data_IF_984700346522
#
_entry.id   IF_984700346522
#
_cell.length_a   1.000
_cell.length_b   1.000
_cell.length_c   1.000
_cell.angle_alpha   90.00
_cell.angle_beta   90.00
_cell.angle_gamma   90.00
#
_symmetry.space_group_name_H-M   'P 1'
#
loop_
_entity.id
_entity.type
_entity.pdbx_description
1 polymer ?
#
# COMPACT_ATOMS: atom_id res chain seq x y z
N UNK A 1 47.10 20.61 -19.50
CA UNK A 1 46.63 19.76 -20.48
C UNK A 1 46.84 18.74 -19.69
N UNK A 2 45.65 17.88 -19.14
CA UNK A 2 44.14 17.23 -19.44
C UNK A 2 45.75 16.06 -19.96
N UNK A 3 45.23 15.10 -19.88
CA UNK A 3 43.29 14.12 -19.34
C UNK A 3 44.04 12.80 -18.30
N UNK A 4 43.24 12.56 -17.21
CA UNK A 4 42.12 11.57 -17.46
C UNK A 4 42.36 10.22 -17.76
N UNK A 5 42.09 9.22 -17.01
CA UNK A 5 41.48 8.22 -17.30
C UNK A 5 41.52 7.09 -16.26
N UNK A 6 40.09 6.79 -15.74
CA UNK A 6 40.66 5.50 -14.37
C UNK A 6 38.72 5.86 -14.07
N UNK A 7 37.85 5.48 -14.73
CA UNK A 7 36.85 4.35 -14.55
C UNK A 7 36.66 3.71 -13.51
N UNK A 8 36.27 4.34 -12.45
CA UNK A 8 35.65 3.55 -11.26
C UNK A 8 34.34 3.56 -11.08
N UNK A 9 33.61 3.02 -11.18
CA UNK A 9 31.92 2.72 -10.80
C UNK A 9 31.94 2.44 -9.08
N UNK A 10 31.20 3.24 -8.76
CA UNK A 10 31.47 2.82 -7.23
C UNK A 10 30.70 1.93 -6.72
N UNK A 11 31.03 0.62 -5.86
CA UNK A 11 30.86 -0.38 -5.23
C UNK A 11 30.49 -0.30 -3.88
N UNK A 12 29.37 -0.56 -3.23
CA UNK A 12 28.59 -0.30 -1.90
C UNK A 12 29.34 -0.21 -0.55
N UNK A 13 30.50 -0.04 -0.39
CA UNK A 13 31.19 0.19 0.70
C UNK A 13 31.70 1.66 1.28
N UNK A 14 31.54 2.35 0.77
CA UNK A 14 31.66 3.71 1.39
C UNK A 14 30.82 4.08 2.78
N UNK A 15 31.48 4.17 4.03
CA UNK A 15 30.62 4.19 4.73
C UNK A 15 29.90 5.78 5.25
N UNK A 16 29.07 6.52 5.05
CA UNK A 16 28.40 7.43 5.19
C UNK A 16 28.37 7.49 6.71
N UNK A 17 29.01 8.66 7.33
CA UNK A 17 28.25 8.79 8.44
C UNK A 17 27.00 9.64 8.87
N UNK A 18 26.00 8.42 9.04
CA UNK A 18 24.73 8.97 9.68
C UNK A 18 25.04 9.62 10.73
N UNK A 19 24.72 11.39 10.33
CA UNK A 19 24.29 11.56 11.79
C UNK A 19 22.94 11.57 12.38
N UNK A 20 22.83 10.00 13.53
CA UNK A 20 21.66 10.26 13.95
C UNK A 20 21.15 11.52 14.82
N UNK A 21 19.72 11.85 14.28
CA UNK A 21 19.35 13.22 14.62
C UNK A 21 18.37 13.61 13.50
N UNK A 22 17.17 12.81 12.89
CA UNK A 22 16.72 13.45 11.72
C UNK A 22 15.50 14.54 12.38
N UNK A 23 15.03 15.55 11.47
CA UNK A 23 13.95 16.20 11.68
C UNK A 23 12.37 15.29 11.45
N UNK A 24 11.27 14.83 12.75
CA UNK A 24 10.56 14.34 12.75
C UNK A 24 9.31 14.77 11.22
N UNK A 25 8.58 14.18 10.97
CA UNK A 25 7.72 14.54 9.92
C UNK A 25 7.84 15.22 8.79
N UNK A 26 8.75 14.25 7.63
CA UNK A 26 8.96 14.83 6.62
C UNK A 26 7.98 13.90 5.66
N UNK A 27 7.73 14.70 4.81
CA UNK A 27 6.30 14.57 3.77
C UNK A 27 7.60 13.50 2.60
N UNK A 28 6.96 12.22 2.24
CA UNK A 28 7.18 11.80 0.90
C UNK A 28 5.99 11.80 -0.31
N UNK A 29 5.17 12.50 0.04
CA UNK A 29 3.76 12.59 -0.85
C UNK A 29 3.64 14.27 -0.94
N UNK A 30 2.92 14.25 -1.97
CA UNK A 30 2.44 16.00 -1.73
C UNK A 30 1.92 16.51 -3.01
N UNK A 31 1.02 17.60 -3.82
CA UNK A 31 -0.06 17.76 -4.24
C UNK A 31 0.27 17.76 -5.69
N UNK A 32 2.01 17.84 -6.13
CA UNK A 32 2.43 17.83 -7.64
C UNK A 32 2.26 16.13 -7.94
N UNK A 33 2.46 15.51 -7.03
CA UNK A 33 2.62 14.01 -7.35
C UNK A 33 1.22 13.71 -7.34
N UNK A 34 0.26 13.50 -6.24
CA UNK A 34 -0.88 13.57 -6.55
C UNK A 34 -1.58 13.60 -7.46
N UNK A 35 -1.41 15.18 -8.45
CA UNK A 35 -1.92 15.89 -9.67
C UNK A 35 -1.64 14.53 -10.87
N UNK A 36 -0.28 14.64 -10.78
CA UNK A 36 0.73 13.77 -11.81
C UNK A 36 -0.16 12.21 -12.11
N UNK A 37 -0.14 11.82 -10.40
CA UNK A 37 -0.80 10.28 -10.21
C UNK A 37 -2.30 10.38 -10.90
N UNK A 38 -3.04 11.49 -10.41
CA UNK A 38 -4.62 11.58 -10.95
C UNK A 38 -4.59 11.43 -12.55
N UNK A 39 -3.91 12.13 -13.37
CA UNK A 39 -3.60 12.57 -14.67
C UNK A 39 -3.54 10.85 -15.14
N UNK A 40 -2.72 10.44 -14.21
CA UNK A 40 -2.24 8.65 -14.76
C UNK A 40 -3.26 7.57 -14.87
N UNK A 41 -4.45 7.84 -14.11
CA UNK A 41 -5.43 7.41 -13.59
C UNK A 41 -4.57 6.46 -12.54
N UNK A 42 -3.58 6.43 -11.87
CA UNK A 42 -3.26 5.70 -10.06
C UNK A 42 -4.36 5.70 -9.65
N UNK A 43 -4.31 5.10 -8.59
CA UNK A 43 -5.82 4.85 -7.95
C UNK A 43 -5.34 5.01 -6.39
N UNK A 44 -4.22 5.43 -5.86
CA UNK A 44 -4.11 5.95 -4.98
C UNK A 44 -2.57 5.89 -4.67
N UNK A 45 -2.44 6.23 -3.10
CA UNK A 45 -1.09 6.15 -2.04
C UNK A 45 -1.06 5.34 -0.99
N UNK A 46 -0.41 4.41 -0.75
CA UNK A 46 0.02 4.24 0.17
C UNK A 46 1.77 4.33 0.70
N UNK A 47 1.84 4.70 2.36
CA UNK A 47 2.95 5.52 2.42
C UNK A 47 3.20 4.91 3.89
N UNK A 48 4.07 4.38 4.32
CA UNK A 48 5.13 3.96 5.68
C UNK A 48 5.98 5.19 5.77
N UNK A 49 4.64 6.39 6.13
CA UNK A 49 5.91 7.76 6.45
C UNK A 49 4.32 8.91 5.87
N UNK A 50 4.84 9.85 5.93
CA UNK A 50 4.00 11.48 5.93
C UNK A 50 3.49 11.57 4.52
N UNK A 51 2.47 12.58 4.48
CA UNK A 51 2.76 13.02 3.61
C UNK A 51 2.24 14.48 3.65
N UNK A 52 2.17 15.50 2.35
CA UNK A 52 1.82 17.22 2.90
C UNK A 52 0.54 17.32 1.98
N UNK A 53 0.24 18.64 1.84
CA UNK A 53 -0.85 19.11 0.91
C UNK A 53 -2.30 18.54 1.14
N UNK A 54 -2.17 18.01 2.04
CA UNK A 54 -3.79 16.32 2.06
C UNK A 54 -5.03 17.63 1.34
N UNK A 55 -5.29 18.50 1.50
CA UNK A 55 -6.35 19.04 1.39
C UNK A 55 -6.07 19.30 -0.76
N UNK A 56 -5.16 19.47 -0.76
CA UNK A 56 -4.77 19.16 -2.78
C UNK A 56 -5.49 18.32 -3.35
N UNK A 57 -5.01 16.77 -2.33
CA UNK A 57 -5.27 15.15 -2.86
C UNK A 57 -6.79 15.07 -2.72
N UNK A 58 -7.71 15.44 -1.63
CA UNK A 58 -8.96 15.22 -1.13
C UNK A 58 -9.66 16.01 -2.13
N UNK A 59 -9.39 17.59 -3.08
CA UNK A 59 -9.71 17.79 -4.07
C UNK A 59 -10.47 17.69 -5.32
N UNK A 60 -9.15 16.60 -5.37
CA UNK A 60 -8.94 15.88 -7.28
C UNK A 60 -9.24 14.48 -6.54
N UNK A 61 -9.63 14.66 -5.59
CA UNK A 61 -10.21 12.96 -4.97
C UNK A 61 -9.48 11.63 -5.03
N UNK A 62 -8.33 11.77 -4.72
CA UNK A 62 -6.92 11.02 -5.03
C UNK A 62 -6.90 10.76 -3.62
N UNK A 63 -6.89 8.90 -3.08
CA UNK A 63 -6.85 8.26 -1.87
C UNK A 63 -4.77 8.59 -1.74
N UNK A 64 -4.90 8.68 -0.10
CA UNK A 64 -3.39 8.40 0.74
C UNK A 64 -3.82 8.54 1.64
N UNK A 65 -3.00 6.99 1.75
CA UNK A 65 -3.45 6.31 2.86
C UNK A 65 -1.99 6.53 3.61
N UNK A 66 -1.48 6.46 5.16
CA UNK A 66 -0.25 6.66 5.50
C UNK A 66 -0.15 6.71 7.30
N UNK A 67 1.22 7.56 7.51
CA UNK A 67 0.95 7.74 9.15
C UNK A 67 0.57 8.90 9.89
N UNK A 68 0.51 9.84 8.70
CA UNK A 68 0.18 11.51 9.33
C UNK A 68 0.18 12.70 8.21
N UNK A 69 -0.13 13.79 8.51
CA UNK A 69 -0.09 14.61 7.69
C UNK A 69 1.04 15.76 8.29
N UNK A 70 1.90 16.23 7.13
CA UNK A 70 3.13 17.22 8.30
C UNK A 70 3.17 18.71 6.89
N UNK A 71 3.41 19.32 7.08
CA UNK A 71 4.07 20.52 6.43
C UNK A 71 5.77 20.60 5.93
N UNK A 72 6.30 19.60 6.46
CA UNK A 72 7.79 19.55 5.98
C UNK A 72 7.97 18.57 4.38
N UNK A 73 8.64 18.94 3.79
CA UNK A 73 9.03 18.75 2.49
C UNK A 73 10.00 17.61 2.56
N UNK A 74 9.52 16.53 1.80
CA UNK A 74 10.82 15.92 0.72
C UNK A 74 12.16 16.43 0.22
N UNK A 75 12.26 17.54 -0.17
CA UNK A 75 13.02 18.36 -0.94
C UNK A 75 14.39 18.63 -0.30
N UNK A 76 14.99 18.03 -1.16
CA UNK A 76 16.82 17.61 -0.77
C UNK A 76 17.03 17.01 0.62
N UNK A 77 16.07 16.46 0.43
CA UNK A 77 15.77 15.28 2.30
C UNK A 77 15.59 14.17 2.35
N UNK A 78 14.57 13.38 1.17
CA UNK A 78 14.19 12.05 0.52
C UNK A 78 14.66 12.21 -1.14
N UNK A 79 15.49 10.81 -1.39
CA UNK A 79 15.76 9.84 -2.49
C UNK A 79 14.98 9.21 -3.02
N UNK A 80 14.33 8.99 -4.03
CA UNK A 80 13.99 8.01 -4.51
C UNK A 80 15.48 6.82 -4.79
N UNK A 81 15.30 5.47 -4.58
CA UNK A 81 16.52 4.55 -4.78
C UNK A 81 16.12 3.11 -5.65
N UNK A 82 14.81 2.87 -5.07
CA UNK A 82 14.37 2.01 -6.21
C UNK A 82 12.71 1.69 -6.56
N UNK A 83 12.30 0.97 -7.21
CA UNK A 83 10.87 0.58 -7.71
C UNK A 83 10.57 -0.34 -8.29
N UNK A 84 9.94 -0.77 -8.54
CA UNK A 84 9.46 -2.58 -9.08
C UNK A 84 10.24 -3.09 -8.26
N UNK A 85 10.34 -3.29 -7.14
CA UNK A 85 10.99 -4.48 -6.18
C UNK A 85 10.59 -5.05 -4.57
N UNK A 86 11.00 -5.64 -4.25
CA UNK A 86 10.26 -6.06 -3.09
C UNK A 86 10.55 -4.85 -1.94
N UNK A 87 9.56 -4.53 -1.26
CA UNK A 87 9.39 -3.32 0.31
C UNK A 87 9.06 -3.87 1.03
N UNK A 88 9.46 -3.26 2.22
CA UNK A 88 8.14 -3.62 3.95
C UNK A 88 7.78 -2.87 4.08
N UNK A 89 6.38 -3.14 4.11
CA UNK A 89 4.99 -2.25 4.80
C UNK A 89 5.08 -2.82 6.21
N UNK A 90 5.14 -2.66 7.25
CA UNK A 90 5.08 -2.64 8.59
C UNK A 90 4.87 -3.82 9.05
N UNK A 91 5.91 -4.38 8.92
CA UNK A 91 6.20 -5.60 8.74
C UNK A 91 5.51 -6.88 7.73
N UNK A 92 4.63 -6.09 6.99
CA UNK A 92 4.06 -7.44 5.86
C UNK A 92 5.22 -6.95 4.18
N UNK A 93 5.63 -7.70 3.81
CA UNK A 93 6.43 -7.75 2.13
C UNK A 93 5.57 -7.97 1.21
N UNK A 94 5.84 -6.69 0.62
CA UNK A 94 4.74 -6.27 -0.55
C UNK A 94 5.36 -6.00 -2.04
N UNK A 95 5.27 -7.05 -2.80
CA UNK A 95 6.58 -6.83 -4.07
C UNK A 95 5.23 -6.65 -5.14
N UNK A 96 5.55 -6.18 -6.41
CA UNK A 96 5.18 -5.58 -6.95
C UNK A 96 4.12 -6.78 -7.68
N UNK A 97 2.69 -6.05 -8.44
CA UNK A 97 1.65 -6.87 -8.16
C UNK A 97 0.66 -7.26 -6.99
N UNK A 98 1.43 -7.37 -6.06
CA UNK A 98 0.57 -7.73 -4.99
C UNK A 98 -0.85 -6.54 -4.64
N UNK A 99 -2.18 -7.05 -4.29
CA UNK A 99 -3.36 -6.32 -3.71
C UNK A 99 -3.41 -5.38 -3.09
N UNK A 100 -3.28 -4.30 -2.94
CA UNK A 100 -3.48 -3.54 -1.74
C UNK A 100 -5.20 -2.98 -1.49
N UNK A 101 -5.54 -3.46 -0.12
CA UNK A 101 -7.06 -3.35 -0.22
C UNK A 101 -6.43 -1.96 0.89
N UNK A 102 -7.35 -0.94 0.58
CA UNK A 102 -7.32 0.34 1.79
C UNK A 102 -8.45 1.07 1.56
N UNK A 103 -9.16 0.97 2.84
CA UNK A 103 -10.35 2.23 3.22
C UNK A 103 -10.34 3.04 4.80
N UNK A 104 -11.55 3.46 5.23
CA UNK A 104 -11.29 3.82 6.66
C UNK A 104 -10.90 3.20 7.71
N UNK A 105 -10.33 1.78 7.70
CA UNK A 105 -10.05 1.13 8.85
C UNK A 105 -8.82 0.74 8.73
N UNK A 106 -8.36 1.23 7.32
CA UNK A 106 -6.94 0.89 7.60
C UNK A 106 -6.25 0.53 6.14
N UNK A 107 -5.14 -0.08 5.73
CA UNK A 107 -4.48 -0.74 4.76
C UNK A 107 -4.08 -2.37 4.71
N UNK A 108 -4.66 -3.11 4.19
CA UNK A 108 -4.55 -4.79 4.09
C UNK A 108 -3.38 -5.06 2.51
N UNK A 109 -2.84 -5.59 2.42
CA UNK A 109 -1.73 -6.24 1.49
C UNK A 109 -2.15 -8.05 1.26
N UNK A 110 -2.54 -7.97 0.03
CA UNK A 110 -2.85 -9.64 -0.63
C UNK A 110 -1.75 -10.26 -2.04
N UNK A 111 -1.51 -11.07 -1.43
CA UNK A 111 -0.39 -11.77 -2.38
C UNK A 111 -0.82 -12.13 -3.74
N UNK A 112 -0.34 -11.30 -4.68
CA UNK A 112 -1.07 -11.89 -6.18
C UNK A 112 -1.71 -13.15 -5.82
N UNK A 113 -0.71 -14.67 -5.68
CA UNK A 113 -1.26 -16.14 -5.98
C UNK A 113 -2.08 -16.30 -4.60
N UNK A 114 -2.31 -16.02 -3.74
CA UNK A 114 -3.82 -15.50 -2.69
C UNK A 114 -5.06 -14.94 -2.71
N UNK A 115 -5.20 -14.12 -4.20
CA UNK A 115 -5.88 -13.03 -3.67
C UNK A 115 -7.09 -13.63 -3.99
N UNK A 116 -7.49 -15.09 -4.92
CA UNK A 116 -9.10 -15.69 -4.97
C UNK A 116 -9.55 -16.12 -3.37
N UNK A 117 -8.39 -17.21 -2.91
CA UNK A 117 -9.11 -17.45 -1.82
C UNK A 117 -9.11 -16.36 -0.70
N UNK A 118 -8.90 -15.72 -0.56
CA UNK A 118 -8.80 -13.81 0.38
C UNK A 118 -10.46 -13.58 0.22
N UNK A 119 -10.68 -13.33 -1.37
CA UNK A 119 -11.75 -13.07 -1.95
C UNK A 119 -12.38 -13.56 -1.36
N UNK A 120 -12.32 -15.19 -1.73
CA UNK A 120 -13.93 -15.93 -1.76
C UNK A 120 -14.51 -16.19 -0.02
N UNK A 121 -13.16 -15.55 1.21
CA UNK A 121 -13.27 -16.19 2.87
C UNK A 121 -13.81 -14.70 2.70
N UNK A 122 -13.40 -13.37 2.60
CA UNK A 122 -14.22 -12.29 2.85
C UNK A 122 -15.05 -12.16 2.23
N UNK A 123 -15.89 -12.48 1.33
CA UNK A 123 -17.17 -12.33 0.52
C UNK A 123 -18.29 -13.16 1.76
N UNK A 124 -17.64 -14.51 1.85
CA UNK A 124 -18.25 -15.26 2.91
C UNK A 124 -18.28 -14.60 4.79
N UNK A 125 -17.53 -13.96 4.92
CA UNK A 125 -17.30 -13.39 6.29
C UNK A 125 -18.56 -12.01 6.58
N UNK A 126 -18.63 -11.32 5.49
CA UNK A 126 -19.13 -10.24 5.16
C UNK A 126 -20.49 -10.33 4.93
N UNK A 127 -20.70 -11.65 3.95
CA UNK A 127 -22.29 -11.91 3.96
C UNK A 127 -22.38 -12.14 5.12
N UNK A 128 -21.99 -12.79 6.18
CA UNK A 128 -22.21 -13.30 7.32
C UNK A 128 -22.29 -12.23 8.75
N UNK A 129 -21.54 -11.35 8.64
CA UNK A 129 -21.26 -9.98 9.26
C UNK A 129 -22.30 -9.17 9.44
N UNK A 130 -22.65 -8.85 8.03
CA UNK A 130 -23.96 -8.22 7.39
C UNK A 130 -25.40 -8.84 8.02
N UNK A 131 -25.57 -10.39 8.33
CA UNK A 131 -26.81 -10.75 8.57
C UNK A 131 -26.75 -10.31 10.26
N UNK A 132 -25.30 -10.60 10.93
CA UNK A 132 -25.19 -10.66 12.39
C UNK A 132 -25.73 -9.16 12.72
N UNK A 133 -25.64 -8.24 12.14
CA UNK A 133 -25.80 -6.62 11.98
C UNK A 133 -27.69 -6.28 11.87
N UNK A 134 -27.85 -6.84 11.20
CA UNK A 134 -29.28 -6.59 11.18
C UNK A 134 -30.10 -7.54 12.15
N UNK A 135 -29.39 -9.10 12.52
CA UNK A 135 -30.13 -9.57 13.43
C UNK A 135 -30.08 -8.81 14.97
N UNK A 136 -29.04 -8.28 15.72
CA UNK A 136 -28.57 -7.38 16.58
C UNK A 136 -30.11 -5.83 16.42
N UNK A 137 -29.84 -5.71 14.90
CA UNK A 137 -30.66 -4.36 14.90
C UNK A 137 -31.56 -4.80 15.11
N UNK A 138 -32.66 -6.08 14.63
CA UNK A 138 -34.03 -6.06 15.49
C UNK A 138 -33.87 -6.97 16.21
N UNK A 139 -32.82 -6.77 17.87
CA UNK A 139 -33.23 -7.16 18.90
C UNK A 139 -32.96 -8.42 19.44
N UNK A 140 -31.51 -9.08 18.49
CA UNK A 140 -31.30 -10.57 19.12
C UNK A 140 -30.19 -9.98 19.86
N UNK A 141 -30.04 -11.16 21.25
CA UNK A 141 -29.18 -10.64 22.18
C UNK A 141 -27.71 -10.92 21.29
N UNK A 142 -26.97 -10.14 21.53
CA UNK A 142 -25.73 -9.80 20.87
C UNK A 142 -24.80 -11.48 21.52
N UNK A 143 -24.73 -12.19 22.92
CA UNK A 143 -24.65 -13.09 22.99
C UNK A 143 -24.78 -14.23 21.92
N UNK A 144 -25.83 -14.34 21.16
CA UNK A 144 -26.60 -15.09 20.64
C UNK A 144 -25.87 -15.30 19.24
N UNK A 145 -25.69 -13.85 18.83
CA UNK A 145 -25.11 -13.72 17.63
C UNK A 145 -24.10 -13.97 17.46
N UNK A 146 -22.93 -13.78 18.47
CA UNK A 146 -21.59 -13.83 18.11
C UNK A 146 -20.89 -15.41 18.67
N UNK A 147 -22.28 -16.20 19.26
CA UNK A 147 -21.60 -17.72 19.35
C UNK A 147 -22.36 -18.47 18.40
N UNK A 148 -23.06 -17.79 17.58
CA UNK A 148 -23.41 -18.77 16.56
C UNK A 148 -22.79 -19.59 15.94
N UNK A 149 -22.89 -20.53 15.65
CA UNK A 149 -21.82 -21.67 15.10
C UNK A 149 -21.83 -21.59 13.78
N UNK A 150 -22.36 -20.91 13.01
CA UNK A 150 -22.10 -20.71 11.33
C UNK A 150 -21.13 -19.47 10.70
N UNK A 151 -20.77 -18.61 12.17
CA UNK A 151 -19.91 -17.61 11.76
C UNK A 151 -17.88 -18.64 11.75
N UNK A 152 -18.17 -19.61 13.26
CA UNK A 152 -17.49 -20.36 13.09
C UNK A 152 -17.58 -21.76 11.76
N UNK A 153 -17.83 -21.74 11.40
CA UNK A 153 -17.76 -23.10 10.10
C UNK A 153 -17.02 -22.57 9.01
N UNK A 154 -17.19 -21.01 8.77
CA UNK A 154 -16.79 -20.42 7.60
C UNK A 154 -14.93 -20.77 7.36
N UNK A 155 -14.18 -21.49 8.18
CA UNK A 155 -13.01 -21.58 7.75
C UNK A 155 -13.22 -22.79 7.66
N UNK A 156 -13.74 -23.82 7.29
CA UNK A 156 -13.66 -25.31 6.94
C UNK A 156 -13.98 -25.58 5.50
N UNK A 157 -13.80 -24.76 4.71
CA UNK A 157 -14.25 -24.77 3.43
C UNK A 157 -12.98 -24.03 2.37
N UNK A 158 -11.85 -24.35 2.43
CA UNK A 158 -11.14 -23.78 1.03
C UNK A 158 -10.45 -24.94 0.23
N UNK A 159 -10.64 -25.10 -1.13
CA UNK A 159 -9.45 -25.88 -1.79
C UNK A 159 -9.55 -25.08 -2.67
N UNK A 160 -7.60 -25.09 -2.65
CA UNK A 160 -7.05 -23.54 -3.49
C UNK A 160 -5.82 -24.43 -4.64
N UNK A 161 -5.98 -24.44 -5.80
CA UNK A 161 -4.79 -24.93 -6.38
C UNK A 161 -3.44 -23.36 -6.51
N UNK A 162 -2.32 -23.88 -6.79
CA UNK A 162 -1.30 -22.97 -7.07
C UNK A 162 -0.65 -22.83 -8.30
N UNK A 163 -0.16 -21.90 -8.51
CA UNK A 163 0.80 -21.88 -9.42
C UNK A 163 1.73 -20.04 -9.56
N UNK A 164 3.04 -20.28 -9.38
CA UNK A 164 3.80 -19.55 -10.48
C UNK A 164 3.55 -17.94 -10.71
N UNK A 165 4.45 -17.50 -9.80
CA UNK A 165 6.16 -16.61 -10.31
C UNK A 165 6.44 -16.10 -11.11
N UNK A 166 6.80 -14.40 -11.57
CA UNK A 166 6.80 -13.12 -12.13
C UNK A 166 8.32 -12.57 -12.33
N UNK A 167 8.44 -12.66 -13.77
CA UNK A 167 9.75 -12.01 -14.42
C UNK A 167 9.28 -10.38 -13.83
N UNK A 168 10.73 -10.07 -13.90
CA UNK A 168 11.36 -8.35 -13.57
C UNK A 168 11.15 -7.08 -14.76
N UNK A 169 10.34 -6.38 -14.24
CA UNK A 169 10.33 -5.09 -15.31
C UNK A 169 8.92 -5.06 -15.36
N UNK A 170 7.99 -3.47 -15.04
CA UNK A 170 6.77 -3.39 -15.40
C UNK A 170 6.45 -2.24 -16.51
N UNK A 171 5.91 -2.95 -17.31
CA UNK A 171 5.25 -2.34 -18.85
C UNK A 171 4.18 -2.67 -19.11
N UNK A 172 2.87 -3.00 -17.97
CA UNK A 172 2.20 -3.92 -17.92
C UNK A 172 0.91 -2.51 -18.05
N UNK A 173 0.15 -2.86 -18.94
CA UNK A 173 -1.32 -2.13 -19.06
C UNK A 173 -2.28 -3.12 -18.16
N UNK A 174 -3.08 -2.57 -17.10
CA UNK A 174 -4.04 -3.21 -16.40
C UNK A 174 -4.54 -4.51 -17.49
N UNK A 175 -4.44 -5.68 -16.48
CA UNK A 175 -4.91 -6.72 -17.23
C UNK A 175 -6.51 -7.20 -16.86
N UNK A 176 -6.99 -7.42 -18.05
CA UNK A 176 -8.65 -8.26 -17.96
C UNK A 176 -8.92 -8.33 -16.57
N UNK A 177 -8.09 -9.20 -15.74
CA UNK A 177 -7.84 -10.13 -14.66
C UNK A 177 -7.64 -9.45 -13.39
N UNK A 178 -7.08 -8.29 -13.36
CA UNK A 178 -6.96 -7.53 -12.62
C UNK A 178 -7.97 -6.19 -12.13
N UNK A 179 -8.75 -6.20 -13.47
CA UNK A 179 -9.64 -5.45 -14.03
C UNK A 179 -11.66 -6.12 -12.80
N UNK A 180 -11.56 -7.16 -12.82
CA UNK A 180 -12.28 -8.09 -12.72
C UNK A 180 -11.76 -8.18 -11.57
N UNK A 181 -10.56 -8.56 -10.65
CA UNK A 181 -10.38 -8.78 -9.35
C UNK A 181 -11.04 -7.59 -8.53
N UNK A 182 -10.29 -6.16 -9.31
CA UNK A 182 -10.41 -5.33 -8.71
C UNK A 182 -12.19 -4.85 -8.36
N UNK A 183 -12.85 -4.97 -9.20
CA UNK A 183 -14.01 -5.09 -9.45
C UNK A 183 -14.59 -5.74 -7.94
N UNK A 184 -14.31 -6.69 -8.04
CA UNK A 184 -14.95 -7.73 -7.15
C UNK A 184 -14.96 -7.49 -5.55
N UNK A 185 -13.31 -6.72 -5.32
CA UNK A 185 -12.76 -6.28 -3.84
C UNK A 185 -13.56 -5.19 -3.85
N UNK A 186 -14.36 -4.18 -4.96
CA UNK A 186 -14.85 -2.47 -4.79
C UNK A 186 -15.90 -2.50 -3.47
N UNK A 187 -16.39 -4.16 -3.34
CA UNK A 187 -17.62 -4.19 -2.17
C UNK A 187 -16.91 -4.39 -0.76
N UNK A 188 -15.63 -4.98 -0.76
CA UNK A 188 -15.39 -5.38 0.13
C UNK A 188 -14.72 -4.49 1.06
N UNK A 189 -14.79 -4.55 2.43
CA UNK A 189 -14.07 -3.43 3.57
C UNK A 189 -13.03 -4.32 4.17
N UNK A 190 -11.63 -3.79 4.70
CA UNK A 190 -10.65 -3.61 5.09
C UNK A 190 -10.37 -4.21 6.18
N UNK A 191 -11.53 -4.39 7.58
CA UNK A 191 -12.14 -5.38 8.22
C UNK A 191 -12.21 -6.98 7.43
N UNK A 192 -13.40 -7.37 7.04
CA UNK A 192 -13.62 -8.12 5.99
C UNK A 192 -12.88 -9.13 5.67
N UNK A 193 -11.47 -8.24 4.66
CA UNK A 193 -9.98 -8.69 4.30
C UNK A 193 -9.22 -8.82 5.38
N UNK A 194 -8.97 -8.34 6.52
CA UNK A 194 -8.85 -8.12 7.44
C UNK A 194 -8.78 -9.81 8.52
N UNK A 195 -10.24 -10.17 8.51
CA UNK A 195 -10.67 -10.85 9.50
C UNK A 195 -10.29 -12.65 8.47
N UNK A 196 -10.70 -12.66 7.08
CA UNK A 196 -10.00 -13.43 6.22
C UNK A 196 -8.96 -13.86 6.05
N UNK A 197 -7.60 -12.75 6.43
CA UNK A 197 -5.86 -13.01 6.24
C UNK A 197 -5.84 -13.57 7.83
N UNK A 198 -6.93 -13.53 8.41
CA UNK A 198 -6.91 -13.86 10.00
C UNK A 198 -6.70 -15.73 10.03
N UNK A 199 -7.97 -15.42 9.45
CA UNK A 199 -8.30 -17.17 9.39
C UNK A 199 -7.32 -18.01 8.46
N UNK A 200 -6.81 -17.21 7.25
CA UNK A 200 -5.93 -17.87 6.51
C UNK A 200 -4.43 -18.24 7.10
N UNK A 201 -4.39 -17.91 8.12
CA UNK A 201 -2.74 -17.80 9.03
C UNK A 201 -1.59 -16.54 7.80
N UNK A 202 -2.70 -15.72 6.67
CA UNK A 202 -1.34 -14.59 5.88
C UNK A 202 -1.59 -13.63 6.64
N UNK A 203 -0.20 -13.31 6.59
CA UNK A 203 -0.01 -11.93 7.10
C UNK A 203 0.29 -10.74 6.18
N UNK A 204 -0.94 -9.94 6.55
CA UNK A 204 -1.03 -9.16 5.12
C UNK A 204 -1.79 -7.33 5.69
N UNK A 205 -2.12 -7.78 7.08
CA UNK A 205 -2.45 -6.27 8.21
C UNK A 205 -1.56 -5.40 7.64
N UNK A 206 -1.34 -4.07 6.85
CA UNK A 206 -0.31 -2.58 7.24
C UNK A 206 -1.02 -1.65 8.73
N UNK A 207 0.16 -2.40 9.79
CA UNK A 207 -0.61 -1.82 11.21
C UNK A 207 0.22 -0.12 10.99
N UNK A 208 -0.94 1.00 11.11
CA UNK A 208 -1.12 2.27 11.62
C UNK A 208 -0.90 3.32 9.79
N UNK A 209 -1.24 2.12 9.09
CA UNK A 209 -1.04 2.84 7.63
C UNK A 209 -3.03 3.20 7.44
N UNK A 210 -3.00 4.06 7.82
CA UNK A 210 -4.83 4.93 7.74
C UNK A 210 -4.71 6.30 6.67
N UNK A 211 -6.19 6.07 6.03
CA UNK A 211 -6.62 7.38 4.64
C UNK A 211 -6.23 8.58 6.14
N UNK A 212 -5.74 9.69 5.25
CA UNK A 212 -5.16 10.97 5.49
C UNK A 212 -6.09 11.86 5.36
N UNK A 213 -7.13 11.28 4.84
CA UNK A 213 -8.44 12.61 5.01
C UNK A 213 -9.68 11.12 4.76
N UNK A 214 -10.67 11.83 5.02
CA UNK A 214 -11.98 10.59 4.52
C UNK A 214 -12.24 10.49 3.62
N UNK A 215 -12.07 9.19 2.94
CA UNK A 215 -12.11 8.68 1.55
C UNK A 215 -13.82 7.70 1.85
N UNK A 216 -14.43 7.87 0.72
CA UNK A 216 -16.05 7.47 0.81
C UNK A 216 -15.81 6.32 0.04
N UNK A 217 -14.65 5.21 -0.39
CA UNK A 217 -14.63 4.14 -1.13
C UNK A 217 -13.84 3.47 -0.76
N UNK A 218 -13.30 2.29 -0.92
CA UNK A 218 -12.30 1.23 -0.72
C UNK A 218 -11.57 1.52 -2.01
N UNK A 219 -10.26 1.40 -2.08
CA UNK A 219 -9.49 1.81 -2.94
C UNK A 219 -9.02 0.42 -3.46
N UNK A 220 -8.85 -0.31 -4.03
CA UNK A 220 -8.57 -1.84 -4.38
C UNK A 220 -7.43 -1.36 -5.88
N UNK A 221 -6.01 -2.03 -6.17
CA UNK A 221 -5.59 -2.45 -6.99
C UNK A 221 -4.61 -2.82 -7.02
N UNK A 222 -3.46 -3.04 -7.70
CA UNK A 222 -2.05 -3.87 -8.02
C UNK A 222 -1.20 -3.17 -7.74
N UNK A 223 0.03 -3.63 -6.57
CA UNK A 223 1.01 -2.32 -6.10
C UNK A 223 2.03 -2.21 -7.13
N UNK A 224 2.13 -1.09 -7.07
CA UNK A 224 3.62 -0.32 -7.74
C UNK A 224 4.68 0.08 -6.57
N UNK A 225 5.54 -0.53 -6.26
CA UNK A 225 6.44 -0.49 -5.37
C UNK A 225 7.33 0.23 -5.43
N UNK A 226 7.72 1.34 -3.85
CA UNK A 226 8.62 2.28 -4.10
C UNK A 226 9.65 2.57 -3.24
N UNK A 227 11.20 2.72 -3.17
CA UNK A 227 11.60 2.61 -2.05
C UNK A 227 12.52 3.98 -1.99
N UNK A 228 12.36 4.82 -0.61
CA UNK A 228 12.76 6.13 -0.44
C UNK A 228 14.04 5.73 0.65
N UNK A 229 15.24 6.67 0.25
CA UNK A 229 16.06 6.79 1.61
C UNK A 229 16.37 8.32 1.83
N UNK A 230 17.20 8.28 2.99
CA UNK A 230 17.48 9.82 2.97
C UNK A 230 18.59 10.32 1.66
N UNK A 231 18.76 11.87 1.47
CA UNK A 231 19.52 12.49 0.30
C UNK A 231 20.84 12.18 0.60
N UNK A 232 21.36 11.33 -0.37
CA UNK A 232 22.77 11.67 -0.80
C UNK A 232 23.04 13.11 -0.87
N UNK A 233 24.45 13.94 -0.85
CA UNK A 233 24.87 15.03 -1.68
C UNK A 233 26.05 14.43 -3.04
N UNK A 234 24.73 14.75 -4.28
CA UNK A 234 24.40 15.84 -4.15
C UNK A 234 22.70 15.13 -4.54
N UNK A 235 21.78 15.82 -3.89
CA UNK A 235 20.44 15.05 -3.82
C UNK A 235 20.13 14.77 -4.77
N UNK A 236 18.91 13.48 -5.24
CA UNK A 236 18.25 12.80 -6.34
C UNK A 236 17.25 13.68 -6.26
N UNK A 237 16.20 12.97 -6.93
CA UNK A 237 14.77 13.43 -7.51
C UNK A 237 13.56 11.95 -6.46
N UNK A 238 12.65 12.74 -6.72
CA UNK A 238 11.23 12.52 -5.67
C UNK A 238 10.62 12.36 -7.13
N UNK A 239 10.19 11.74 -6.90
CA UNK A 239 8.69 11.04 -8.26
C UNK A 239 8.75 10.84 -9.51
N UNK A 240 9.96 10.85 -10.21
CA UNK A 240 10.33 9.98 -11.53
C UNK A 240 9.60 8.77 -11.78
N UNK A 241 9.31 7.89 -10.29
CA UNK A 241 8.70 6.73 -10.55
C UNK A 241 7.23 6.62 -11.24
N UNK A 242 6.67 7.59 -11.35
CA UNK A 242 5.05 8.26 -11.40
C UNK A 242 5.36 7.74 -13.30
N UNK A 243 6.47 7.72 -13.94
CA UNK A 243 6.58 8.06 -14.97
C UNK A 243 6.17 6.62 -15.32
N UNK A 244 6.35 5.57 -14.71
CA UNK A 244 6.73 3.95 -14.85
C UNK A 244 5.31 2.87 -14.47
N UNK A 245 4.98 3.81 -13.28
CA UNK A 245 3.47 3.05 -12.66
C UNK A 245 1.71 3.19 -13.85
N UNK A 246 1.20 1.51 -13.79
CA UNK A 246 0.49 1.52 -14.50
C UNK A 246 -1.21 2.49 -14.43
N UNK A 247 -1.24 3.04 -15.50
CA UNK A 247 -3.16 3.44 -15.13
C UNK A 247 -3.39 1.55 -13.93
N UNK A 248 -4.12 2.20 -13.11
CA UNK A 248 -5.24 1.22 -11.92
C UNK A 248 -4.22 0.85 -11.11
N UNK A 249 -2.53 0.94 -11.56
CA UNK A 249 -2.27 0.30 -9.85
C UNK A 249 -2.19 1.83 -8.90
N UNK A 250 -1.48 1.01 -7.58
CA UNK A 250 -1.49 1.67 -6.66
C UNK A 250 -0.17 1.62 -6.20
N UNK A 251 0.03 2.88 -5.66
CA UNK A 251 1.54 3.49 -5.36
C UNK A 251 2.22 2.88 -4.01
N UNK A 252 2.88 1.98 -3.77
CA UNK A 252 3.43 1.93 -2.54
C UNK A 252 5.05 2.39 -1.70
N UNK A 253 5.10 3.01 -1.54
CA UNK A 253 6.06 4.04 -0.55
C UNK A 253 6.50 3.06 0.52
N UNK A 254 7.58 2.58 0.58
CA UNK A 254 8.62 2.55 1.54
C UNK A 254 9.18 3.21 2.15
N UNK A 255 9.34 4.63 3.20
CA UNK A 255 10.48 5.19 4.04
C UNK A 255 10.67 4.62 4.87
N UNK A 256 10.88 3.48 5.23
CA UNK A 256 11.49 2.55 5.69
C UNK A 256 10.18 3.11 7.30
N UNK A 257 9.48 3.17 7.51
CA UNK A 257 9.00 3.90 8.66
C UNK A 257 9.57 4.73 9.59
N UNK A 258 10.38 5.72 8.36
CA UNK A 258 11.18 6.50 9.43
C UNK A 258 9.76 7.98 9.31
N UNK A 259 9.81 8.44 10.45
CA UNK A 259 9.23 9.60 10.75
C UNK A 259 10.46 10.32 10.75
N UNK A 260 11.64 10.47 10.68
CA UNK A 260 12.81 11.27 11.11
C UNK A 260 13.81 10.78 9.66
N UNK A 261 14.37 12.25 9.30
CA UNK A 261 15.33 11.95 8.54
C UNK A 261 16.01 13.74 8.49
N UNK A 262 16.88 13.75 8.62
CA UNK A 262 17.98 15.02 8.05
C UNK A 262 18.87 14.59 7.61
N UNK A 263 18.92 15.47 6.59
CA UNK A 263 20.48 16.04 6.15
C UNK A 263 21.96 16.01 7.37
#
# INVERSE_FOLDING_TARGET
MATSNLDHAVTTDDRVLVISGGIEGISCWGDIIANAAKVKKIRGSVIDGMSRDIDGSRDIGYPVFGRGVTMISARNRLIQVDSGTEVEMRGVKVTQDDYVIADNCGTAFVSADRIEEVLDLSERIDRRQTKMVQEVRTGRPVVEVMHDKQFEAIAASTNGPATNGTPKGNPKQPTSEDQELVALFADSDTPGVSDALDKLGIPGQAFNIMPLTNYQKTTVGPAFTVRYVPASSPPGSVGDFIDDVAPGDFVVIDNGGRMDCTV
#
